data_IF_212637372578
#
_entry.id   IF_212637372578
#
_cell.length_a   1.000
_cell.length_b   1.000
_cell.length_c   1.000
_cell.angle_alpha   90.00
_cell.angle_beta   90.00
_cell.angle_gamma   90.00
#
_symmetry.space_group_name_H-M   'P 1'
#
loop_
_entity.id
_entity.type
_entity.pdbx_description
1 polymer ?
#
# COMPACT_ATOMS: atom_id res chain seq x y z
N UNK A 1 -27.42 -24.17 28.20
CA UNK A 1 -27.49 -23.19 27.50
C UNK A 1 -26.54 -21.71 27.43
N UNK A 2 -25.64 -22.20 28.65
CA UNK A 2 -24.61 -20.85 28.71
C UNK A 2 -23.56 -20.95 27.28
N UNK A 3 -23.03 -22.26 27.13
CA UNK A 3 -22.42 -22.34 26.00
C UNK A 3 -22.66 -21.63 24.68
N UNK A 4 -23.90 -21.74 24.34
CA UNK A 4 -24.79 -21.21 23.19
C UNK A 4 -24.46 -19.44 23.26
N UNK A 5 -24.85 -18.93 24.18
CA UNK A 5 -24.51 -17.74 24.57
C UNK A 5 -22.44 -17.01 23.87
N UNK A 6 -22.31 -17.99 25.06
CA UNK A 6 -20.48 -17.29 24.97
C UNK A 6 -19.80 -17.77 23.28
N UNK A 7 -20.47 -18.97 22.62
CA UNK A 7 -20.12 -18.76 21.01
C UNK A 7 -20.99 -17.83 20.28
N UNK A 8 -21.91 -17.06 20.70
CA UNK A 8 -22.79 -16.26 19.97
C UNK A 8 -21.58 -15.01 20.12
N UNK A 9 -21.57 -14.83 21.30
CA UNK A 9 -20.47 -13.73 21.80
C UNK A 9 -19.13 -13.66 21.01
N UNK A 10 -18.78 -14.56 21.02
CA UNK A 10 -17.15 -14.86 19.62
C UNK A 10 -17.49 -14.45 18.66
N UNK A 11 -18.65 -15.12 17.94
CA UNK A 11 -18.92 -15.12 16.34
C UNK A 11 -19.36 -13.71 16.47
N UNK A 12 -20.24 -13.17 16.52
CA UNK A 12 -20.64 -10.95 16.95
C UNK A 12 -19.22 -10.71 16.84
N UNK A 13 -18.25 -10.66 17.77
CA UNK A 13 -17.00 -9.95 18.21
C UNK A 13 -16.50 -10.59 16.58
N UNK A 14 -15.55 -11.73 16.64
CA UNK A 14 -15.72 -11.71 14.77
C UNK A 14 -15.89 -11.00 14.09
N UNK A 15 -17.13 -11.48 13.95
CA UNK A 15 -17.69 -9.77 13.08
C UNK A 15 -17.68 -8.65 12.85
N UNK A 16 -17.75 -8.15 13.77
CA UNK A 16 -17.76 -6.62 14.55
C UNK A 16 -15.89 -6.05 14.22
N UNK A 17 -15.47 -7.07 14.09
CA UNK A 17 -13.75 -6.73 13.99
C UNK A 17 -13.51 -6.79 12.71
N UNK A 18 -14.51 -7.64 11.87
CA UNK A 18 -13.99 -7.59 9.99
C UNK A 18 -14.82 -6.18 9.67
N UNK A 19 -16.16 -6.03 9.78
CA UNK A 19 -16.76 -5.05 9.49
C UNK A 19 -16.04 -3.80 10.13
N UNK A 20 -14.94 -3.80 11.14
CA UNK A 20 -14.19 -2.14 11.33
C UNK A 20 -13.06 -2.40 10.39
N UNK A 21 -13.10 -3.52 10.74
CA UNK A 21 -11.66 -3.50 9.77
C UNK A 21 -11.76 -3.41 7.88
N UNK A 22 -12.93 -3.27 7.16
CA UNK A 22 -13.27 -3.03 5.90
C UNK A 22 -12.44 -1.54 5.30
N UNK A 23 -13.02 -0.27 6.02
CA UNK A 23 -12.63 0.83 5.67
C UNK A 23 -11.12 1.35 5.52
N UNK A 24 -10.46 0.60 6.16
CA UNK A 24 -9.24 0.59 5.75
C UNK A 24 -8.26 -0.62 4.85
N UNK A 25 -9.19 -1.86 5.17
CA UNK A 25 -9.19 -2.92 3.19
C UNK A 25 -9.35 -1.70 2.28
N UNK A 26 -10.32 -0.94 2.42
CA UNK A 26 -11.09 0.07 0.67
C UNK A 26 -9.59 0.82 0.83
N UNK A 27 -9.38 1.84 1.42
CA UNK A 27 -8.22 2.46 1.59
C UNK A 27 -6.90 2.08 1.54
N UNK A 28 -6.67 1.02 1.58
CA UNK A 28 -5.50 0.39 1.39
C UNK A 28 -5.51 -0.46 -0.23
N UNK A 29 -6.32 -0.58 -0.72
CA UNK A 29 -6.34 -0.85 -2.21
C UNK A 29 -6.89 0.31 -2.84
N UNK A 30 -8.06 1.34 -2.75
CA UNK A 30 -8.35 2.38 -3.52
C UNK A 30 -7.33 3.40 -3.46
N UNK A 31 -6.85 4.10 -2.31
CA UNK A 31 -5.80 4.97 -2.39
C UNK A 31 -4.67 4.66 -2.44
N UNK A 32 -3.70 3.31 -1.69
CA UNK A 32 -2.56 3.52 -1.38
C UNK A 32 -1.91 2.84 -2.90
N UNK A 33 -3.00 1.78 -3.20
CA UNK A 33 -2.55 1.26 -4.41
C UNK A 33 -2.73 1.29 -5.65
N UNK A 34 -3.96 2.14 -5.74
CA UNK A 34 -4.82 3.02 -7.32
C UNK A 34 -3.89 4.46 -7.22
N UNK A 35 -4.40 5.45 -6.58
CA UNK A 35 -4.26 6.63 -6.56
C UNK A 35 -2.98 6.92 -6.26
N UNK A 36 -2.01 6.34 -5.61
CA UNK A 36 -0.62 7.01 -4.77
C UNK A 36 0.13 6.96 -5.70
N UNK A 37 0.49 5.16 -5.90
CA UNK A 37 1.01 4.68 -7.25
C UNK A 37 0.89 5.21 -8.11
N UNK A 38 -0.21 5.33 -8.87
CA UNK A 38 -0.65 6.36 -10.59
C UNK A 38 -0.06 7.71 -10.37
N UNK A 39 0.01 8.47 -9.15
CA UNK A 39 0.39 9.64 -8.65
C UNK A 39 1.91 9.81 -9.17
N UNK A 40 2.82 8.93 -8.34
CA UNK A 40 3.88 8.68 -7.68
C UNK A 40 4.46 8.49 -9.28
N UNK A 41 3.92 7.92 -10.51
CA UNK A 41 4.31 7.63 -11.68
C UNK A 41 3.96 8.30 -12.50
N UNK A 42 3.43 9.47 -12.66
CA UNK A 42 2.91 10.64 -13.26
C UNK A 42 4.43 11.51 -12.68
N UNK A 43 4.46 12.00 -12.04
CA UNK A 43 5.28 12.69 -11.17
C UNK A 43 6.18 12.10 -10.01
N UNK A 44 7.27 11.32 -11.34
CA UNK A 44 8.73 11.28 -10.37
C UNK A 44 9.65 12.85 -10.11
N UNK A 45 9.87 12.32 -8.30
CA UNK A 45 10.56 13.87 -7.61
C UNK A 45 12.07 13.75 -8.58
N UNK A 46 12.69 15.45 -7.87
CA UNK A 46 14.23 15.60 -8.06
C UNK A 46 15.20 14.66 -7.29
N UNK A 47 14.87 14.54 -5.92
CA UNK A 47 15.05 14.28 -4.88
C UNK A 47 15.00 12.64 -4.54
N UNK A 48 16.09 12.29 -4.56
CA UNK A 48 15.84 10.26 -4.92
C UNK A 48 15.57 9.94 -3.57
N UNK A 49 15.89 10.50 -2.51
CA UNK A 49 15.37 10.41 -0.99
C UNK A 49 14.43 10.59 -1.10
N UNK A 50 13.32 11.52 -1.94
CA UNK A 50 12.13 11.45 -1.26
C UNK A 50 11.59 10.22 -0.67
N UNK A 51 10.58 10.49 0.05
CA UNK A 51 9.15 9.65 1.10
C UNK A 51 8.64 8.78 0.06
N UNK A 52 8.14 9.40 -1.28
CA UNK A 52 7.66 8.63 -2.11
C UNK A 52 8.32 7.81 -3.20
N UNK A 53 9.46 7.57 -3.18
CA UNK A 53 10.58 6.32 -3.77
C UNK A 53 10.89 5.38 -2.78
N UNK A 54 10.73 5.72 -1.09
CA UNK A 54 10.21 4.39 -0.57
C UNK A 54 9.22 3.31 -0.97
N UNK A 55 9.68 2.32 -0.20
CA UNK A 55 9.00 1.30 -0.48
C UNK A 55 7.53 0.89 -0.25
N UNK A 56 6.30 0.88 -0.04
CA UNK A 56 4.64 0.96 0.33
C UNK A 56 4.57 -0.41 0.61
N UNK A 57 4.94 -0.58 2.38
CA UNK A 57 4.35 -1.92 2.84
C UNK A 57 2.87 -1.86 2.44
N UNK A 58 1.93 -1.10 3.02
CA UNK A 58 1.11 -0.62 3.14
C UNK A 58 0.07 -1.07 1.82
N UNK A 59 0.34 -0.72 1.17
CA UNK A 59 0.31 -0.47 -0.59
C UNK A 59 0.61 -2.23 -1.33
N UNK A 60 1.24 -2.60 -0.90
CA UNK A 60 1.91 -4.57 -1.20
C UNK A 60 1.19 -5.28 -0.43
N UNK A 61 0.28 -5.24 0.38
CA UNK A 61 -0.16 -5.66 1.81
C UNK A 61 -1.31 -6.12 0.99
N UNK A 62 -2.08 -5.73 0.24
CA UNK A 62 -2.93 -6.25 -1.39
C UNK A 62 -2.48 -6.98 -2.55
N UNK A 63 -1.32 -6.29 -2.45
CA UNK A 63 -0.85 -7.09 -3.66
C UNK A 63 -0.43 -8.79 -4.52
N UNK A 64 -0.88 -9.25 -5.32
CA UNK A 64 -0.12 -10.51 -5.87
C UNK A 64 1.11 -10.74 -6.23
N UNK A 65 1.72 -11.61 -5.75
CA UNK A 65 3.33 -11.87 -6.19
C UNK A 65 4.05 -11.01 -7.40
N UNK A 66 3.04 -10.83 -8.65
CA UNK A 66 3.44 -10.47 -10.07
C UNK A 66 3.16 -9.09 -9.98
N UNK A 67 1.61 -8.27 -8.90
CA UNK A 67 1.92 -7.39 -8.77
C UNK A 67 3.04 -6.43 -7.90
N UNK A 68 3.88 -7.16 -7.15
CA UNK A 68 4.33 -6.63 -6.21
C UNK A 68 5.61 -6.23 -6.75
N UNK A 69 6.04 -7.58 -8.03
CA UNK A 69 7.63 -7.16 -8.70
C UNK A 69 7.15 -6.73 -9.83
N UNK A 70 5.91 -6.06 -10.61
CA UNK A 70 5.69 -4.94 -11.00
C UNK A 70 6.22 -3.71 -10.39
N UNK A 71 5.69 -3.41 -8.81
CA UNK A 71 5.71 -2.38 -8.22
C UNK A 71 7.27 -2.25 -8.19
N UNK A 72 7.79 -2.90 -7.39
CA UNK A 72 9.54 -2.87 -7.50
C UNK A 72 10.05 -2.17 -8.36
N UNK A 73 9.51 -2.93 -9.33
CA UNK A 73 10.72 -2.77 -10.70
C UNK A 73 10.21 -1.14 -11.19
N UNK A 74 8.87 -0.64 -11.11
CA UNK A 74 8.08 0.73 -11.47
C UNK A 74 9.33 1.65 -10.24
N UNK A 75 9.53 1.19 -8.94
CA UNK A 75 10.29 1.56 -7.85
C UNK A 75 11.64 1.80 -8.50
N UNK A 76 12.49 1.20 -8.32
CA UNK A 76 13.79 0.78 -9.10
C UNK A 76 13.69 1.98 -10.24
N UNK A 77 12.79 2.08 -11.21
CA UNK A 77 13.10 2.95 -12.58
C UNK A 77 12.66 4.26 -12.05
N UNK A 78 12.38 4.44 -11.34
CA UNK A 78 11.56 6.11 -11.02
C UNK A 78 12.83 6.31 -9.78
N UNK A 79 13.28 5.84 -8.78
CA UNK A 79 14.69 6.05 -7.99
C UNK A 79 15.56 6.53 -9.38
N UNK A 80 15.87 5.35 -10.26
CA UNK A 80 17.08 6.03 -11.33
C UNK A 80 16.84 7.15 -11.64
N UNK A 81 15.63 7.38 -12.53
CA UNK A 81 15.45 8.87 -12.82
C UNK A 81 15.80 9.84 -11.81
N UNK A 82 14.94 9.89 -10.39
CA UNK A 82 15.54 10.60 -9.44
C UNK A 82 16.94 11.25 -9.36
N UNK A 83 17.90 9.87 -9.03
CA UNK A 83 19.29 9.84 -8.99
C UNK A 83 19.87 10.46 -10.38
N UNK A 84 19.45 10.33 -11.70
CA UNK A 84 19.94 10.96 -12.80
C UNK A 84 19.94 12.52 -12.67
N UNK A 85 18.47 13.26 -12.43
CA UNK A 85 17.79 14.34 -12.15
C UNK A 85 18.90 14.93 -11.36
N UNK A 86 19.04 14.44 -9.95
CA UNK A 86 20.03 14.88 -8.92
C UNK A 86 21.66 15.41 -9.06
N UNK A 87 22.15 14.08 -9.82
CA UNK A 87 23.10 14.20 -10.99
C UNK A 87 23.17 15.38 -11.51
N UNK A 88 22.45 15.69 -12.01
CA UNK A 88 22.05 16.72 -13.47
C UNK A 88 21.97 18.27 -12.77
N UNK A 89 21.87 18.25 -11.33
CA UNK A 89 21.24 19.69 -10.67
C UNK A 89 22.45 19.64 -10.04
N UNK A 90 23.18 18.97 -9.32
CA UNK A 90 24.63 19.38 -9.01
C UNK A 90 25.58 19.98 -9.71
#
# INVERSE_FOLDING_TARGET
MKNLFVGLRYFLLGLWFEIKAWPEKSKRLIWNRGIKLQWNRLWVRKDEFHSSLNMDANAMLGMSKKQRDAYIKDLCKRRQIAHERDLAST
#
